data_IF_734657332414
#
_entry.id   IF_734657332414
#
_cell.length_a   1.000
_cell.length_b   1.000
_cell.length_c   1.000
_cell.angle_alpha   90.00
_cell.angle_beta   90.00
_cell.angle_gamma   90.00
#
_symmetry.space_group_name_H-M   'P 1'
#
loop_
_entity.id
_entity.type
_entity.pdbx_description
1 polymer ?
#
# COMPACT_ATOMS: atom_id res chain seq x y z
N UNK A 1 15.85 18.40 7.74
CA UNK A 1 15.90 17.99 9.11
C UNK A 1 16.34 18.47 10.34
N UNK A 2 15.99 18.32 11.57
CA UNK A 2 15.66 19.05 12.78
C UNK A 2 16.87 18.23 13.77
N UNK A 3 17.69 19.35 14.14
CA UNK A 3 18.94 18.64 14.89
C UNK A 3 17.97 18.06 16.51
N UNK A 4 18.87 17.12 16.89
CA UNK A 4 18.49 17.26 18.98
C UNK A 4 18.88 18.21 19.47
N UNK A 5 19.70 18.77 19.27
CA UNK A 5 19.77 19.82 20.18
C UNK A 5 19.27 21.31 20.20
N UNK A 6 17.79 21.30 18.54
CA UNK A 6 17.34 22.11 18.46
C UNK A 6 15.75 21.65 19.28
N UNK A 7 16.05 20.33 19.02
CA UNK A 7 14.82 19.63 19.68
C UNK A 7 15.24 20.19 21.37
N UNK A 8 15.91 19.98 22.09
CA UNK A 8 15.99 19.89 23.74
C UNK A 8 15.82 21.80 23.98
N UNK A 9 16.55 22.87 22.93
CA UNK A 9 16.11 23.73 23.01
C UNK A 9 14.36 24.50 23.02
N UNK A 10 13.74 23.96 22.15
CA UNK A 10 12.18 23.47 21.68
C UNK A 10 11.34 23.28 22.96
N UNK A 11 11.85 22.10 23.95
CA UNK A 11 11.27 21.83 24.74
C UNK A 11 11.75 22.59 26.06
N UNK A 12 12.50 23.37 26.40
CA UNK A 12 12.54 24.70 27.48
C UNK A 12 11.69 25.64 27.35
N UNK A 13 11.30 26.27 25.54
CA UNK A 13 10.50 27.14 25.30
C UNK A 13 8.85 26.23 25.54
N UNK A 14 8.70 25.51 25.22
CA UNK A 14 7.12 25.04 25.64
C UNK A 14 7.17 24.91 27.15
N UNK A 15 8.12 24.25 27.87
CA UNK A 15 7.62 25.00 29.70
C UNK A 15 7.39 26.25 29.68
N UNK A 16 7.49 27.13 28.64
CA UNK A 16 7.39 28.27 29.27
C UNK A 16 6.34 29.00 28.29
N UNK A 17 5.24 28.09 27.73
CA UNK A 17 4.49 28.94 26.44
C UNK A 17 3.10 28.76 27.66
N UNK A 18 2.05 29.71 27.33
CA UNK A 18 0.60 30.65 28.24
C UNK A 18 -0.60 29.82 27.78
N UNK A 19 -1.47 29.54 28.39
CA UNK A 19 -2.79 28.56 28.44
C UNK A 19 -3.48 29.27 27.09
N UNK A 20 -3.43 30.33 25.88
CA UNK A 20 -4.49 30.63 25.14
C UNK A 20 -3.62 31.21 24.40
N UNK A 21 -3.94 30.85 22.94
CA UNK A 21 -3.70 31.56 21.69
C UNK A 21 -4.39 31.94 20.89
N UNK A 22 -4.41 32.95 19.79
CA UNK A 22 -4.84 33.87 19.15
C UNK A 22 -4.36 34.21 18.06
N UNK A 23 -5.27 33.52 16.86
CA UNK A 23 -4.29 33.09 15.26
C UNK A 23 -5.61 33.88 13.98
N UNK A 24 -4.92 34.73 13.39
CA UNK A 24 -6.04 35.42 12.27
C UNK A 24 -5.62 33.99 11.01
N UNK A 25 -6.45 33.21 10.60
CA UNK A 25 -6.71 32.18 9.54
C UNK A 25 -7.75 32.79 8.53
N UNK A 26 -7.33 32.90 7.07
CA UNK A 26 -8.54 33.28 6.00
C UNK A 26 -9.38 34.44 6.82
N UNK A 27 -9.21 35.77 7.36
CA UNK A 27 -9.60 36.64 7.82
C UNK A 27 -10.97 36.16 8.70
N UNK A 28 -10.27 35.20 9.72
CA UNK A 28 -11.40 34.60 10.86
C UNK A 28 -10.13 34.49 11.84
N UNK A 29 -10.85 35.24 13.00
CA UNK A 29 -9.73 34.65 14.11
C UNK A 29 -10.21 33.78 14.81
N UNK A 30 -8.96 32.91 14.88
CA UNK A 30 -8.77 31.60 15.89
C UNK A 30 -8.84 32.06 16.76
N UNK A 31 -9.23 31.19 17.70
CA UNK A 31 -8.69 31.11 19.58
C UNK A 31 -8.28 29.44 19.91
N UNK A 32 -7.53 29.28 20.16
CA UNK A 32 -6.86 27.67 20.80
C UNK A 32 -6.79 28.11 21.96
N UNK A 33 -7.46 27.42 23.23
CA UNK A 33 -7.35 27.19 23.93
C UNK A 33 -7.04 25.71 24.60
N UNK A 34 -5.36 25.31 24.99
CA UNK A 34 -5.17 23.71 25.38
C UNK A 34 -4.50 24.15 26.76
N UNK A 35 -5.28 23.62 27.98
CA UNK A 35 -5.47 23.59 28.78
C UNK A 35 -3.88 22.97 29.76
N UNK A 36 -3.21 21.52 28.83
CA UNK A 36 -2.39 21.03 29.11
C UNK A 36 -2.76 19.81 30.27
N UNK A 37 -1.89 19.22 30.47
CA UNK A 37 -1.64 18.49 31.84
C UNK A 37 -1.66 18.62 33.23
N UNK A 38 -2.14 18.90 33.79
CA UNK A 38 -1.51 19.46 34.97
C UNK A 38 -2.05 18.38 36.25
N UNK A 39 -0.72 18.18 36.72
CA UNK A 39 -0.79 16.85 38.02
C UNK A 39 -1.22 17.53 39.11
N UNK A 40 -0.95 18.78 39.50
CA UNK A 40 -1.40 19.60 40.69
C UNK A 40 -1.60 21.13 40.27
N UNK A 41 -2.37 21.58 40.94
CA UNK A 41 -2.40 23.24 40.95
C UNK A 41 -1.25 23.89 41.45
N UNK A 42 -0.39 23.22 42.06
CA UNK A 42 1.08 23.92 42.55
C UNK A 42 2.00 24.37 41.14
N UNK A 43 1.28 23.62 39.57
CA UNK A 43 1.79 23.89 39.06
C UNK A 43 1.10 25.28 37.70
N UNK A 44 -0.15 25.72 37.89
CA UNK A 44 -0.56 26.13 37.08
C UNK A 44 -0.03 27.77 37.37
N UNK A 45 0.30 28.28 36.36
CA UNK A 45 0.68 30.21 36.42
C UNK A 45 -0.81 30.75 36.16
N UNK A 46 -1.60 31.15 36.62
CA UNK A 46 -2.25 32.10 37.13
C UNK A 46 -2.35 32.79 37.93
N UNK A 47 -3.39 34.22 37.98
CA UNK A 47 -3.66 34.60 39.14
C UNK A 47 -4.70 34.82 40.13
N UNK A 48 -5.45 33.40 39.84
CA UNK A 48 -6.78 33.03 40.35
C UNK A 48 -6.06 31.37 40.68
N UNK A 49 -6.39 31.20 41.72
CA UNK A 49 -7.03 30.07 42.64
C UNK A 49 -8.16 29.14 42.29
N UNK A 50 -7.89 28.25 42.16
CA UNK A 50 -9.12 27.19 41.81
C UNK A 50 -9.19 26.22 43.07
N UNK A 51 -10.33 25.90 43.46
CA UNK A 51 -10.93 24.67 44.25
C UNK A 51 -10.53 23.10 44.26
N UNK A 52 -10.17 22.84 42.89
CA UNK A 52 -9.50 21.59 42.21
C UNK A 52 -9.27 21.71 41.03
N UNK A 53 -8.44 20.65 40.34
CA UNK A 53 -7.95 20.57 39.39
C UNK A 53 -9.32 20.39 38.22
N UNK A 54 -10.42 19.62 38.74
CA UNK A 54 -11.75 19.68 37.60
C UNK A 54 -12.11 21.49 37.30
N UNK A 55 -12.30 22.36 38.80
CA UNK A 55 -12.49 23.34 38.53
C UNK A 55 -11.90 24.57 37.94
N UNK A 56 -10.32 24.18 37.96
CA UNK A 56 -9.92 24.84 36.95
C UNK A 56 -10.01 24.74 34.93
N UNK A 57 -10.86 23.20 34.96
CA UNK A 57 -10.85 23.13 33.70
C UNK A 57 -12.30 23.45 33.44
N UNK A 58 -12.95 23.49 34.28
CA UNK A 58 -14.40 24.28 33.92
C UNK A 58 -14.28 25.52 33.72
N UNK A 59 -13.37 26.59 34.11
CA UNK A 59 -13.23 27.91 34.10
C UNK A 59 -12.49 28.10 33.20
N UNK A 60 -11.38 27.34 32.82
CA UNK A 60 -10.86 27.17 31.72
C UNK A 60 -11.69 27.01 30.10
N UNK A 61 -12.35 26.70 30.32
CA UNK A 61 -13.42 25.98 29.10
C UNK A 61 -14.28 27.44 28.83
N UNK A 62 -15.32 28.05 30.19
CA UNK A 62 -15.93 29.14 30.23
C UNK A 62 -15.51 30.64 29.88
N UNK A 63 -14.11 30.51 29.81
CA UNK A 63 -12.89 31.84 29.45
C UNK A 63 -13.00 31.98 28.27
N UNK A 64 -12.64 30.34 27.77
CA UNK A 64 -12.70 30.68 25.74
C UNK A 64 -13.57 30.47 25.54
N UNK A 65 -14.84 30.59 25.72
CA UNK A 65 -16.56 30.75 25.46
C UNK A 65 -16.30 32.50 25.80
N UNK A 66 -16.15 32.48 26.79
CA UNK A 66 -16.50 34.40 27.36
C UNK A 66 -15.64 35.64 26.45
N UNK A 67 -14.11 34.74 26.51
CA UNK A 67 -13.17 35.77 26.42
C UNK A 67 -12.77 35.73 24.16
N UNK A 68 -13.75 34.48 23.81
CA UNK A 68 -13.54 34.50 22.90
C UNK A 68 -14.74 34.15 21.60
N UNK A 69 -16.05 34.78 22.12
CA UNK A 69 -16.71 34.88 21.48
C UNK A 69 -16.57 36.28 20.56
N UNK A 70 -16.24 36.02 19.47
CA UNK A 70 -15.82 36.99 18.37
C UNK A 70 -16.76 37.03 16.97
N UNK A 71 -17.08 38.45 17.09
CA UNK A 71 -18.34 37.80 15.75
C UNK A 71 -17.84 37.21 14.45
N UNK A 72 -17.69 36.57 14.12
CA UNK A 72 -16.69 35.74 12.90
C UNK A 72 -16.06 35.09 13.17
N UNK A 73 -15.78 34.83 14.32
CA UNK A 73 -14.46 33.76 15.04
C UNK A 73 -14.16 32.19 15.38
N UNK A 74 -13.53 31.94 15.04
CA UNK A 74 -13.73 29.98 15.27
C UNK A 74 -12.78 29.97 16.70
N UNK A 75 -13.49 29.02 17.47
CA UNK A 75 -12.65 28.76 18.84
C UNK A 75 -12.47 27.28 19.05
N UNK A 76 -11.19 26.07 19.36
CA UNK A 76 -11.05 25.44 19.67
C UNK A 76 -10.39 24.66 21.11
N UNK A 77 -11.61 24.20 21.78
CA UNK A 77 -11.27 24.07 22.99
C UNK A 77 -11.09 22.97 23.39
N UNK A 78 -10.24 22.16 23.68
CA UNK A 78 -9.20 21.05 24.18
C UNK A 78 -9.38 20.77 25.91
N UNK A 79 -9.97 19.72 26.38
CA UNK A 79 -9.97 19.25 27.76
C UNK A 79 -10.42 17.99 27.98
N UNK A 80 -10.17 17.35 29.44
CA UNK A 80 -10.24 16.56 29.87
C UNK A 80 -11.42 16.58 30.89
N UNK A 81 -12.51 16.39 30.79
CA UNK A 81 -13.62 15.98 31.97
C UNK A 81 -13.97 14.75 31.88
N UNK A 82 -14.14 14.14 33.03
CA UNK A 82 -15.11 13.06 33.94
C UNK A 82 -15.32 13.88 34.51
N UNK A 83 -17.12 13.92 34.25
CA UNK A 83 -17.94 13.56 35.36
C UNK A 83 -19.50 13.95 34.78
N UNK A 84 -20.50 12.63 34.91
CA UNK A 84 -22.01 12.65 34.58
C UNK A 84 -22.71 13.55 36.20
N UNK A 85 -23.64 14.35 35.73
CA UNK A 85 -24.81 14.42 35.28
C UNK A 85 -24.87 16.22 34.83
N UNK A 86 -25.86 16.59 34.28
CA UNK A 86 -26.94 16.64 32.98
C UNK A 86 -26.43 16.45 31.63
N UNK A 87 -26.22 15.59 30.92
CA UNK A 87 -25.72 15.09 29.59
C UNK A 87 -25.14 16.50 28.63
N UNK A 88 -23.60 16.73 28.58
CA UNK A 88 -23.43 16.45 26.87
C UNK A 88 -21.90 15.23 27.13
N UNK A 89 -22.32 14.52 25.98
CA UNK A 89 -21.80 13.31 26.24
C UNK A 89 -20.73 12.88 26.02
N UNK A 90 -20.26 11.54 26.97
CA UNK A 90 -18.40 10.89 26.28
C UNK A 90 -18.73 10.84 25.00
N UNK A 91 -18.08 11.99 24.13
CA UNK A 91 -18.43 11.80 22.62
C UNK A 91 -18.05 11.30 21.66
N UNK A 92 -17.15 9.22 22.24
CA UNK A 92 -16.92 8.37 21.53
C UNK A 92 -15.72 8.77 20.85
N UNK A 93 -15.09 10.29 20.99
CA UNK A 93 -13.77 10.47 20.13
C UNK A 93 -14.59 11.33 19.23
N UNK A 94 -15.97 11.72 18.93
CA UNK A 94 -16.47 12.28 18.01
C UNK A 94 -16.49 14.08 18.20
N UNK A 95 -15.71 14.80 17.58
CA UNK A 95 -15.70 16.12 17.01
C UNK A 95 -16.87 16.79 17.16
N UNK A 96 -17.59 17.77 18.41
CA UNK A 96 -18.81 18.29 18.40
C UNK A 96 -18.94 19.74 17.87
N UNK A 97 -19.20 19.86 16.76
CA UNK A 97 -19.47 21.72 16.24
C UNK A 97 -20.84 22.24 16.47
N UNK A 98 -20.50 23.15 16.50
CA UNK A 98 -21.90 24.46 16.77
C UNK A 98 -21.62 25.78 16.29
N UNK A 99 -22.64 25.97 15.96
CA UNK A 99 -22.62 27.38 15.07
C UNK A 99 -23.48 28.66 16.00
N UNK A 100 -23.17 29.33 16.84
CA UNK A 100 -23.98 29.93 17.03
C UNK A 100 -24.22 31.53 16.71
N UNK A 101 -25.60 31.41 15.93
CA UNK A 101 -25.98 32.65 14.95
C UNK A 101 -25.95 33.82 15.73
N UNK A 102 -26.48 33.71 16.87
CA UNK A 102 -26.49 35.14 17.77
C UNK A 102 -25.15 35.76 17.76
N UNK A 103 -24.11 35.46 17.98
CA UNK A 103 -23.05 35.66 18.04
C UNK A 103 -21.55 35.44 16.69
N UNK A 104 -22.48 34.57 15.89
CA UNK A 104 -21.52 34.57 14.33
C UNK A 104 -20.36 33.78 14.76
N UNK A 105 -20.67 32.55 15.12
CA UNK A 105 -19.00 32.63 15.53
C UNK A 105 -19.64 30.36 15.37
N UNK A 106 -18.09 29.83 15.44
CA UNK A 106 -17.98 28.46 15.31
C UNK A 106 -17.46 28.13 16.25
N UNK A 107 -18.09 26.65 17.03
CA UNK A 107 -17.08 26.46 18.17
C UNK A 107 -17.18 24.88 17.82
N UNK A 108 -16.04 24.35 18.46
CA UNK A 108 -15.38 23.22 18.24
C UNK A 108 -15.24 22.07 19.59
N UNK A 109 -15.53 21.53 20.30
CA UNK A 109 -15.46 20.78 21.22
C UNK A 109 -14.60 19.54 21.19
N UNK A 110 -13.56 19.40 21.37
CA UNK A 110 -12.53 17.77 21.00
C UNK A 110 -12.79 16.98 22.08
N UNK A 111 -12.72 16.33 23.05
CA UNK A 111 -12.77 15.12 23.55
C UNK A 111 -11.67 14.40 23.26
N UNK A 112 -9.93 14.44 24.07
CA UNK A 112 -9.31 14.43 23.98
C UNK A 112 -8.89 12.24 24.56
N UNK A 113 -9.89 11.65 25.44
CA UNK A 113 -9.72 10.36 25.07
C UNK A 113 -8.90 9.69 25.86
N UNK A 114 -7.94 9.92 26.49
CA UNK A 114 -6.90 9.52 27.19
C UNK A 114 -7.14 8.41 28.54
N UNK A 115 -8.01 7.34 28.06
CA UNK A 115 -7.91 6.22 29.24
C UNK A 115 -6.44 5.30 28.81
N UNK A 116 -5.38 5.53 29.95
CA UNK A 116 -4.65 4.59 29.77
C UNK A 116 -5.31 3.34 30.42
N UNK A 117 -4.89 2.42 29.68
CA UNK A 117 -5.34 0.91 30.33
C UNK A 117 -5.42 -0.64 29.69
N UNK A 118 -6.03 -0.31 27.88
CA UNK A 118 -6.42 -1.94 27.19
C UNK A 118 -6.20 -0.99 26.11
N UNK A 119 -5.35 -1.84 25.00
CA UNK A 119 -5.81 -1.71 23.81
C UNK A 119 -7.51 -2.08 23.20
N UNK A 120 -8.36 -1.60 22.20
CA UNK A 120 -9.72 -1.97 22.11
C UNK A 120 -9.54 -1.76 20.76
N UNK A 121 -9.79 -3.02 19.86
CA UNK A 121 -9.80 -3.42 18.50
C UNK A 121 -10.61 -2.42 17.34
N UNK A 122 -11.24 -1.33 18.05
CA UNK A 122 -12.55 -0.11 17.37
C UNK A 122 -12.63 0.73 17.70
N UNK A 123 -11.38 1.62 18.35
CA UNK A 123 -11.12 2.59 18.62
C UNK A 123 -10.85 4.03 17.66
N UNK A 124 -11.62 4.92 17.53
CA UNK A 124 -11.40 6.03 16.63
C UNK A 124 -10.50 7.52 17.10
N UNK A 125 -10.13 8.03 16.30
CA UNK A 125 -8.76 8.85 16.90
C UNK A 125 -9.42 10.56 17.52
N UNK A 126 -8.59 10.85 18.22
CA UNK A 126 -9.75 12.44 19.29
C UNK A 126 -8.14 13.37 19.57
N UNK A 127 -6.68 13.37 19.10
CA UNK A 127 -6.24 14.44 19.55
C UNK A 127 -4.59 14.43 18.75
N UNK A 128 -4.39 15.85 18.43
CA UNK A 128 -3.02 16.74 18.13
C UNK A 128 -1.82 15.96 18.97
N UNK A 129 -0.65 15.52 19.11
CA UNK A 129 0.26 15.59 20.11
C UNK A 129 1.20 16.65 19.79
N UNK A 130 1.00 17.17 19.99
CA UNK A 130 2.05 18.95 20.10
C UNK A 130 3.51 18.79 20.41
N UNK A 131 3.98 17.20 21.09
CA UNK A 131 5.55 16.81 21.23
C UNK A 131 6.11 16.60 20.09
N UNK A 132 5.33 15.83 18.89
CA UNK A 132 5.94 15.61 17.84
C UNK A 132 5.33 15.92 16.57
N UNK A 133 4.62 16.85 16.68
CA UNK A 133 3.96 17.27 15.50
C UNK A 133 3.20 16.02 14.51
N UNK A 134 2.97 15.11 14.71
CA UNK A 134 2.00 14.53 14.17
C UNK A 134 0.41 14.40 13.82
N UNK A 135 -0.03 14.89 12.93
CA UNK A 135 -1.53 14.99 12.37
C UNK A 135 -1.80 13.88 12.44
N UNK A 136 -3.12 13.34 12.85
CA UNK A 136 -3.70 12.11 12.60
C UNK A 136 -5.59 11.97 12.18
N UNK A 137 -5.62 11.96 10.98
CA UNK A 137 -7.05 11.40 10.79
C UNK A 137 -7.70 10.15 10.49
N UNK A 138 -8.77 10.12 10.90
CA UNK A 138 -9.38 9.47 9.76
C UNK A 138 -10.75 9.63 9.19
N UNK A 139 -10.35 10.00 8.14
CA UNK A 139 -11.52 10.16 7.14
C UNK A 139 -12.15 8.68 6.50
N UNK A 140 -13.87 8.75 6.64
CA UNK A 140 -14.71 7.97 5.94
C UNK A 140 -14.78 8.96 4.54
N UNK A 141 -13.83 8.88 3.88
CA UNK A 141 -13.71 8.91 2.49
C UNK A 141 -12.90 8.16 1.80
N UNK A 142 -12.73 7.24 0.89
CA UNK A 142 -11.44 6.75 0.20
C UNK A 142 -10.28 5.76 0.92
N UNK A 143 -9.65 6.77 2.34
CA UNK A 143 -8.35 6.28 2.77
C UNK A 143 -8.66 5.21 3.72
N UNK A 144 -10.38 3.99 3.42
CA UNK A 144 -9.86 2.94 4.34
C UNK A 144 -10.03 2.18 2.57
N UNK A 145 -10.28 2.40 1.62
CA UNK A 145 -10.31 1.94 0.52
C UNK A 145 -8.44 1.52 -0.12
N UNK A 146 -7.72 2.31 0.43
CA UNK A 146 -6.12 2.24 0.18
C UNK A 146 -5.95 0.71 0.56
N UNK A 147 -6.33 1.19 1.56
CA UNK A 147 -5.41 -0.57 2.87
C UNK A 147 -6.06 -1.38 2.16
N UNK A 148 -7.21 -0.87 1.90
CA UNK A 148 -8.05 -2.83 1.12
C UNK A 148 -7.08 -3.48 -0.06
N UNK A 149 -6.83 -2.63 -0.79
CA UNK A 149 -6.44 -2.63 -2.24
C UNK A 149 -4.63 -4.12 -1.90
N UNK A 150 -3.80 -2.61 -1.05
CA UNK A 150 -2.46 -3.99 -0.81
C UNK A 150 -2.78 -5.82 -0.16
N UNK A 151 -3.89 -5.27 0.83
CA UNK A 151 -4.16 -6.84 1.26
C UNK A 151 -5.13 -7.50 0.49
N UNK A 152 -5.95 -7.06 -0.72
CA UNK A 152 -6.50 -8.03 -1.88
C UNK A 152 -5.56 -7.89 -2.82
N UNK A 153 -4.35 -7.36 -3.53
CA UNK A 153 -3.90 -7.62 -4.42
C UNK A 153 -2.15 -8.61 -3.52
N UNK A 154 -1.71 -8.05 -2.77
CA UNK A 154 -0.55 -8.78 -2.39
C UNK A 154 -1.07 -9.77 -1.79
N UNK A 155 -1.98 -10.84 -0.79
CA UNK A 155 -2.24 -11.89 -0.40
C UNK A 155 -2.52 -12.76 -1.69
N UNK A 156 -3.40 -11.99 -2.60
CA UNK A 156 -3.34 -12.56 -3.92
C UNK A 156 -2.20 -13.33 -4.73
N UNK A 157 -1.26 -12.17 -4.80
CA UNK A 157 -0.16 -12.40 -5.81
C UNK A 157 0.84 -13.34 -4.69
N UNK A 158 0.72 -13.59 -3.51
CA UNK A 158 1.49 -14.79 -2.51
C UNK A 158 1.03 -15.95 -2.37
N UNK A 159 -0.11 -15.82 -2.74
CA UNK A 159 -1.28 -17.16 -2.43
C UNK A 159 -0.83 -17.94 -4.12
N UNK A 160 -1.17 -16.86 -4.95
CA UNK A 160 -0.70 -17.39 -6.66
C UNK A 160 0.94 -17.91 -6.34
N UNK A 161 2.02 -17.50 -6.10
CA UNK A 161 3.15 -17.50 -5.69
C UNK A 161 3.66 -19.32 -5.21
N UNK A 162 2.84 -19.25 -3.89
CA UNK A 162 2.62 -20.03 -2.91
C UNK A 162 2.23 -21.86 -3.20
N UNK A 163 1.29 -21.46 -4.37
CA UNK A 163 0.54 -22.54 -5.20
C UNK A 163 1.67 -23.05 -5.98
N UNK A 164 2.29 -22.40 -6.57
CA UNK A 164 3.10 -22.96 -8.08
C UNK A 164 4.63 -23.09 -7.83
N UNK A 165 5.18 -22.64 -6.09
CA UNK A 165 6.49 -22.74 -6.11
C UNK A 165 6.69 -24.94 -6.17
N UNK A 166 5.69 -25.81 -5.60
CA UNK A 166 5.70 -27.46 -5.29
C UNK A 166 6.05 -27.35 -7.22
N UNK A 167 5.65 -27.06 -8.24
CA UNK A 167 5.28 -27.74 -9.70
C UNK A 167 6.30 -26.72 -10.70
N UNK A 168 6.87 -25.66 -10.21
CA UNK A 168 7.65 -25.05 -10.92
C UNK A 168 8.46 -25.88 -11.86
N UNK A 169 8.83 -25.62 -12.93
CA UNK A 169 9.34 -26.37 -14.14
C UNK A 169 8.82 -27.43 -14.84
N UNK A 170 7.51 -27.88 -14.12
CA UNK A 170 6.26 -28.91 -14.67
C UNK A 170 6.02 -28.50 -15.76
N UNK A 171 6.04 -29.41 -16.59
CA UNK A 171 5.40 -29.44 -18.41
C UNK A 171 3.81 -29.11 -18.16
N UNK A 172 3.28 -28.85 -18.78
CA UNK A 172 1.74 -29.00 -19.20
C UNK A 172 1.56 -29.99 -19.34
N UNK A 173 2.01 -30.84 -20.16
CA UNK A 173 1.63 -32.48 -20.09
C UNK A 173 1.61 -33.10 -18.85
N UNK A 174 2.09 -32.62 -18.08
CA UNK A 174 2.41 -33.72 -16.50
C UNK A 174 1.08 -32.73 -15.74
N UNK A 175 0.71 -31.62 -15.88
CA UNK A 175 0.37 -30.70 -15.22
C UNK A 175 -0.92 -31.18 -15.32
N UNK A 176 -1.44 -31.62 -16.63
CA UNK A 176 -2.58 -32.06 -17.09
C UNK A 176 -2.72 -33.58 -16.51
N UNK A 177 -1.97 -34.45 -16.17
CA UNK A 177 -1.66 -36.14 -16.21
C UNK A 177 -2.31 -35.45 -14.17
N UNK A 178 -1.67 -34.71 -13.65
CA UNK A 178 -1.54 -34.36 -11.96
C UNK A 178 -1.51 -32.56 -11.69
N UNK A 179 -2.76 -32.34 -11.71
CA UNK A 179 -3.15 -30.81 -11.04
C UNK A 179 -3.16 -30.82 -10.28
N UNK A 180 -2.67 -29.47 -9.98
CA UNK A 180 -2.58 -28.53 -9.09
C UNK A 180 -4.25 -28.74 -8.44
N UNK A 181 -4.79 -28.54 -7.14
CA UNK A 181 -6.03 -28.66 -6.76
C UNK A 181 -6.04 -27.95 -5.36
N UNK A 182 -5.11 -27.81 -4.37
CA UNK A 182 -5.00 -27.56 -3.58
C UNK A 182 -3.46 -26.81 -3.27
N UNK A 183 -3.14 -25.83 -2.01
CA UNK A 183 -1.78 -25.85 -1.63
C UNK A 183 -1.14 -26.86 -0.53
N UNK A 184 -0.06 -27.70 -1.82
CA UNK A 184 0.84 -28.79 -1.20
C UNK A 184 2.77 -27.57 -1.29
N UNK A 185 3.55 -29.02 -0.92
CA UNK A 185 4.67 -28.73 -0.50
C UNK A 185 5.52 -29.54 -0.99
N UNK A 186 7.00 -29.20 -0.49
CA UNK A 186 8.25 -30.49 -1.03
C UNK A 186 7.99 -31.13 -2.36
N UNK A 187 7.42 -29.84 -3.75
CA UNK A 187 7.83 -30.61 -5.13
C UNK A 187 9.47 -30.16 -5.49
N UNK A 188 9.41 -28.97 -6.75
CA UNK A 188 10.56 -28.49 -6.76
C UNK A 188 11.80 -28.20 -5.74
N UNK A 189 11.14 -27.51 -4.89
CA UNK A 189 12.23 -27.07 -3.80
C UNK A 189 11.56 -28.11 -2.36
N UNK A 190 12.68 -28.45 -1.44
CA UNK A 190 12.37 -29.04 0.05
C UNK A 190 11.54 -27.64 0.65
N UNK A 191 10.88 -27.48 0.13
CA UNK A 191 10.09 -26.06 1.61
C UNK A 191 8.38 -26.65 1.16
N UNK A 192 8.09 -26.65 2.77
CA UNK A 192 6.78 -26.90 3.58
C UNK A 192 5.70 -26.17 2.80
N UNK A 193 4.18 -27.01 2.75
CA UNK A 193 2.90 -26.10 1.93
C UNK A 193 3.21 -24.33 2.43
N UNK A 194 2.38 -23.33 1.57
CA UNK A 194 2.55 -22.12 1.73
C UNK A 194 3.89 -21.72 1.57
N UNK A 195 4.93 -22.31 1.33
CA UNK A 195 5.97 -21.22 1.02
C UNK A 195 6.25 -20.55 -0.51
N UNK A 196 6.38 -19.17 -0.02
CA UNK A 196 6.27 -18.59 -1.52
C UNK A 196 8.04 -18.41 -1.84
N UNK A 197 8.38 -17.70 -3.18
CA UNK A 197 9.62 -17.68 -3.72
C UNK A 197 10.16 -16.37 -3.71
N UNK A 198 10.85 -16.33 -5.11
CA UNK A 198 11.32 -14.49 -4.92
C UNK A 198 10.49 -13.84 -5.74
N UNK A 199 9.35 -14.28 -6.25
CA UNK A 199 8.35 -13.43 -7.03
C UNK A 199 7.76 -12.32 -5.70
N UNK A 200 7.35 -12.89 -4.54
CA UNK A 200 6.84 -12.83 -3.42
C UNK A 200 7.51 -11.86 -2.39
N UNK A 201 8.88 -12.45 -2.48
CA UNK A 201 9.95 -11.79 -1.60
C UNK A 201 10.32 -10.35 -2.14
N UNK A 202 10.44 -10.46 -3.37
CA UNK A 202 10.77 -8.95 -4.23
C UNK A 202 9.67 -8.73 -4.29
N UNK A 203 8.39 -8.71 -4.27
CA UNK A 203 7.00 -8.44 -3.67
C UNK A 203 7.32 -7.42 -2.58
N UNK A 204 7.47 -8.03 -1.48
CA UNK A 204 7.29 -8.04 -0.35
C UNK A 204 8.58 -7.12 0.40
N UNK A 205 9.88 -7.29 0.15
CA UNK A 205 10.76 -5.98 -0.18
C UNK A 205 10.69 -4.63 -0.61
N UNK A 206 9.95 -4.25 -1.88
CA UNK A 206 9.32 -3.33 -2.80
C UNK A 206 8.39 -2.63 -1.38
N UNK A 207 7.41 -3.29 -1.16
CA UNK A 207 6.61 -3.00 -0.54
C UNK A 207 6.82 -2.42 0.81
N UNK A 208 7.65 -3.04 1.70
CA UNK A 208 8.18 -2.58 2.66
C UNK A 208 8.95 -1.22 2.24
N UNK A 209 9.61 -1.25 1.45
CA UNK A 209 10.29 0.27 0.79
C UNK A 209 9.27 1.19 1.20
N UNK A 210 8.12 1.07 0.28
CA UNK A 210 7.24 2.11 0.40
C UNK A 210 6.41 2.50 1.23
N UNK A 211 6.06 1.94 2.87
CA UNK A 211 5.97 2.02 4.20
C UNK A 211 6.80 3.30 4.72
N UNK A 212 8.24 2.70 4.42
CA UNK A 212 9.20 3.49 5.36
C UNK A 212 9.48 5.13 4.30
N UNK A 213 9.71 4.98 2.91
CA UNK A 213 10.64 6.26 2.43
C UNK A 213 9.57 6.06 0.92
N UNK A 214 8.19 5.97 0.87
CA UNK A 214 7.66 5.67 -0.57
C UNK A 214 9.02 5.32 -1.38
N UNK A 215 8.64 5.67 -2.84
CA UNK A 215 8.88 5.22 -3.92
C UNK A 215 10.89 5.52 -3.76
N UNK A 216 11.21 5.11 -3.28
CA UNK A 216 12.72 5.00 -2.65
C UNK A 216 13.51 4.19 -3.45
N UNK A 217 14.08 4.17 -4.74
CA UNK A 217 14.60 2.90 -5.37
C UNK A 217 16.11 2.43 -4.88
N UNK A 218 16.76 3.04 -4.19
CA UNK A 218 17.76 2.72 -3.40
C UNK A 218 17.63 1.68 -2.46
N UNK A 219 16.75 2.11 -1.14
CA UNK A 219 15.93 1.20 -0.40
C UNK A 219 15.26 0.10 -1.39
N UNK A 220 14.62 0.11 -2.03
CA UNK A 220 14.23 -0.91 -3.26
C UNK A 220 15.61 -2.30 -3.22
N UNK A 221 16.25 -1.39 -3.68
CA UNK A 221 17.74 -2.08 -3.99
C UNK A 221 18.20 -2.80 -2.65
N UNK A 222 18.44 -2.02 -1.83
CA UNK A 222 19.20 -2.49 -0.36
C UNK A 222 17.91 -3.28 0.12
N UNK A 223 17.01 -3.61 0.31
CA UNK A 223 15.77 -4.57 0.38
C UNK A 223 16.28 -5.68 -0.16
N UNK A 224 16.66 -5.44 -1.62
CA UNK A 224 16.57 -6.85 -2.51
C UNK A 224 17.85 -7.22 -1.84
N UNK A 225 18.91 -6.69 -1.55
CA UNK A 225 20.15 -7.21 -1.45
C UNK A 225 20.32 -7.63 0.22
N UNK A 226 19.52 -7.26 1.04
CA UNK A 226 18.89 -7.80 2.37
C UNK A 226 18.27 -9.18 2.10
N UNK A 227 17.50 -9.10 1.20
CA UNK A 227 16.87 -10.67 0.77
C UNK A 227 17.66 -11.62 -0.13
N UNK A 228 18.63 -11.77 -0.58
CA UNK A 228 19.65 -12.35 -1.15
C UNK A 228 20.66 -12.50 -0.15
N UNK A 229 21.08 -11.71 0.69
CA UNK A 229 22.01 -12.14 1.66
C UNK A 229 21.73 -12.47 2.91
N UNK A 230 20.67 -12.20 3.24
CA UNK A 230 20.35 -12.13 4.99
C UNK A 230 18.38 -13.21 5.21
N UNK A 231 17.92 -13.08 3.84
CA UNK A 231 16.75 -13.90 3.89
C UNK A 231 15.64 -13.58 4.60
N UNK A 232 15.70 -11.39 4.49
CA UNK A 232 15.14 -10.84 5.18
C UNK A 232 13.65 -11.19 4.84
N UNK A 233 13.79 -11.51 3.53
CA UNK A 233 12.08 -11.26 2.96
C UNK A 233 11.95 -12.50 2.58
N UNK A 234 12.07 -13.69 3.38
CA UNK A 234 11.65 -15.04 2.89
C UNK A 234 10.58 -15.91 3.78
N UNK A 235 9.79 -16.99 3.25
CA UNK A 235 9.52 -17.39 4.02
C UNK A 235 9.98 -17.83 5.74
N UNK A 236 11.08 -18.51 5.49
CA UNK A 236 11.88 -19.05 6.71
C UNK A 236 13.19 -18.55 6.63
N UNK A 237 13.87 -17.44 6.33
CA UNK A 237 15.13 -16.98 6.56
C UNK A 237 16.33 -17.31 5.55
N UNK A 238 15.77 -18.48 4.51
CA UNK A 238 16.16 -18.67 3.49
C UNK A 238 16.25 -18.51 2.32
N UNK A 239 17.40 -18.09 1.68
CA UNK A 239 16.53 -17.73 -0.02
C UNK A 239 17.04 -18.57 -1.05
N UNK A 240 16.07 -19.07 -2.05
CA UNK A 240 15.66 -19.54 -2.81
C UNK A 240 15.12 -19.01 -4.14
N UNK A 241 15.24 -19.79 -5.37
CA UNK A 241 14.44 -19.38 -6.67
C UNK A 241 15.29 -17.81 -7.22
N UNK A 242 16.30 -17.64 -7.19
CA UNK A 242 16.90 -15.77 -7.43
C UNK A 242 17.03 -16.47 -8.99
N UNK A 243 16.48 -15.54 -9.62
CA UNK A 243 16.77 -15.72 -11.50
C UNK A 243 18.11 -14.80 -11.74
N UNK A 244 18.56 -15.82 -12.86
CA UNK A 244 19.68 -14.53 -13.18
C UNK A 244 19.90 -13.38 -13.26
N UNK A 245 19.03 -12.81 -14.15
CA UNK A 245 19.41 -11.79 -14.30
C UNK A 245 18.88 -10.23 -13.40
N UNK A 246 17.69 -11.09 -11.98
CA UNK A 246 17.99 -10.13 -10.56
C UNK A 246 18.89 -10.52 -10.16
N UNK A 247 20.28 -11.71 -10.24
CA UNK A 247 21.35 -11.92 -9.66
C UNK A 247 22.27 -10.86 -9.78
N UNK A 248 22.39 -10.83 -11.44
CA UNK A 248 23.29 -9.98 -11.67
C UNK A 248 22.89 -8.52 -11.93
N UNK A 249 21.53 -8.08 -11.23
CA UNK A 249 21.21 -6.60 -11.13
C UNK A 249 22.13 -6.17 -9.76
N UNK A 250 21.21 -7.25 -8.71
CA UNK A 250 22.08 -7.19 -7.38
C UNK A 250 23.39 -7.44 -7.30
N UNK A 251 24.06 -7.93 -7.92
CA UNK A 251 25.58 -7.57 -7.90
C UNK A 251 26.10 -6.66 -8.39
N UNK A 252 25.59 -6.06 -9.74
CA UNK A 252 26.02 -4.56 -10.34
C UNK A 252 25.39 -3.87 -9.10
N UNK A 253 24.69 -3.55 -8.59
CA UNK A 253 24.14 -2.54 -7.62
C UNK A 253 25.29 -2.78 -6.25
N UNK A 254 25.49 -3.74 -5.79
CA UNK A 254 26.61 -3.78 -4.49
C UNK A 254 27.88 -3.29 -4.70
N UNK A 255 28.48 -3.21 -6.42
CA UNK A 255 29.32 -3.02 -6.76
C UNK A 255 29.62 -1.63 -7.12
N UNK A 256 28.55 -1.00 -7.42
CA UNK A 256 28.69 0.42 -8.07
C UNK A 256 27.74 1.61 -7.51
N UNK A 257 26.71 1.26 -6.58
CA UNK A 257 25.50 1.60 -5.97
C UNK A 257 24.54 2.32 -6.73
N UNK A 258 24.87 2.37 -8.28
CA UNK A 258 24.03 3.17 -9.12
C UNK A 258 22.47 2.11 -9.35
N UNK A 259 21.32 2.60 -8.79
CA UNK A 259 19.94 1.97 -9.37
C UNK A 259 19.51 2.83 -10.84
N UNK A 260 20.67 3.53 -11.32
CA UNK A 260 20.52 3.89 -12.86
C UNK A 260 20.18 2.78 -13.88
N UNK A 261 21.70 2.01 -13.61
CA UNK A 261 22.20 1.24 -14.36
C UNK A 261 22.95 -0.04 -13.85
N UNK A 262 22.29 -0.57 -12.97
CA UNK A 262 22.19 -1.71 -12.21
C UNK A 262 21.58 -2.91 -13.24
N UNK A 263 20.23 -2.68 -13.62
CA UNK A 263 19.57 -3.28 -14.26
C UNK A 263 20.21 -4.12 -15.92
N UNK A 264 19.69 -5.23 -16.40
CA UNK A 264 20.23 -6.02 -17.56
C UNK A 264 19.24 -5.11 -18.99
N UNK A 265 19.80 -4.89 -19.94
CA UNK A 265 19.11 -4.14 -20.91
C UNK A 265 19.37 -4.84 -22.34
N UNK A 266 19.55 -6.13 -22.41
CA UNK A 266 19.52 -6.86 -23.68
C UNK A 266 18.44 -7.53 -23.71
N UNK A 267 17.90 -8.34 -24.81
CA UNK A 267 16.94 -8.66 -25.38
C UNK A 267 16.59 -10.07 -24.79
N UNK A 268 17.56 -10.44 -24.50
CA UNK A 268 17.97 -12.17 -23.62
C UNK A 268 17.41 -11.83 -22.52
N UNK A 269 17.28 -11.06 -21.75
CA UNK A 269 17.51 -10.33 -20.03
C UNK A 269 15.95 -10.27 -20.13
N UNK A 270 15.01 -10.16 -20.54
CA UNK A 270 13.48 -9.87 -20.73
C UNK A 270 12.86 -11.12 -19.94
N UNK A 271 13.18 -11.66 -19.06
CA UNK A 271 12.61 -12.86 -18.17
C UNK A 271 11.47 -11.46 -17.01
N UNK A 272 10.61 -12.32 -16.78
CA UNK A 272 9.62 -11.92 -15.76
C UNK A 272 9.72 -11.61 -14.51
N UNK A 273 11.18 -11.61 -14.24
CA UNK A 273 11.34 -11.04 -12.71
C UNK A 273 11.31 -9.34 -12.34
N UNK A 274 10.80 -8.70 -13.48
CA UNK A 274 10.38 -7.72 -12.71
C UNK A 274 9.05 -7.46 -12.93
N UNK A 275 8.47 -8.00 -13.79
CA UNK A 275 6.59 -7.93 -13.76
C UNK A 275 6.38 -8.78 -12.48
N UNK A 276 6.64 -10.28 -12.07
CA UNK A 276 6.37 -10.41 -10.90
C UNK A 276 6.23 -9.78 -9.28
N UNK A 277 6.77 -8.75 -9.31
CA UNK A 277 7.04 -8.01 -8.26
C UNK A 277 6.44 -6.63 -8.19
N UNK A 278 6.21 -5.98 -9.37
CA UNK A 278 5.93 -4.73 -9.43
C UNK A 278 4.81 -4.29 -8.95
N UNK A 279 3.89 -5.20 -8.54
CA UNK A 279 2.44 -5.07 -8.18
C UNK A 279 2.00 -3.87 -6.79
N UNK A 280 2.86 -3.55 -6.03
CA UNK A 280 3.58 -2.97 -4.40
C UNK A 280 3.25 -1.55 -5.19
N UNK A 281 4.09 -1.19 -6.25
CA UNK A 281 4.37 0.04 -6.66
C UNK A 281 2.84 0.69 -7.59
N UNK A 282 2.42 -0.03 -8.65
CA UNK A 282 1.36 -0.24 -9.23
C UNK A 282 0.22 0.49 -8.43
N UNK A 283 -0.21 0.07 -7.32
CA UNK A 283 -1.08 0.17 -6.00
C UNK A 283 -0.87 1.67 -5.49
N UNK A 284 0.48 1.84 -5.46
CA UNK A 284 1.15 3.15 -4.41
C UNK A 284 0.79 4.13 -5.54
N UNK A 285 1.20 3.86 -6.90
CA UNK A 285 0.90 5.11 -8.14
C UNK A 285 -0.80 5.54 -8.10
N UNK A 286 -1.21 3.70 -8.07
CA UNK A 286 -2.78 4.34 -8.60
C UNK A 286 -2.99 4.78 -7.20
N UNK A 287 -2.83 5.07 -6.29
CA UNK A 287 -3.51 6.16 -5.02
C UNK A 287 -3.13 7.36 -5.52
N UNK A 288 -1.59 7.71 -5.90
CA UNK A 288 -1.06 8.85 -5.76
C UNK A 288 -1.99 9.53 -7.03
N UNK A 289 -1.97 8.99 -8.38
CA UNK A 289 -3.23 9.54 -9.13
C UNK A 289 -4.74 9.37 -8.75
N UNK A 290 -5.41 9.28 -8.04
CA UNK A 290 -6.11 9.67 -7.23
C UNK A 290 -6.45 10.57 -6.16
N UNK A 291 -5.47 10.84 -5.35
CA UNK A 291 -5.44 11.89 -4.40
C UNK A 291 -4.93 12.76 -5.22
N UNK A 292 -3.60 12.87 -6.19
CA UNK A 292 -3.44 14.27 -6.12
C UNK A 292 -2.84 14.27 -7.67
N UNK A 293 -3.87 13.47 -8.29
CA UNK A 293 -4.40 13.43 -9.88
C UNK A 293 -2.68 13.44 -10.59
N UNK A 294 -2.06 12.63 -9.93
CA UNK A 294 -1.07 12.02 -11.05
C UNK A 294 -0.98 11.67 -12.41
N UNK A 295 -0.05 12.10 -13.02
CA UNK A 295 -0.46 11.67 -14.55
C UNK A 295 0.80 10.38 -14.95
N UNK A 296 -0.10 9.93 -16.30
CA UNK A 296 0.71 8.51 -16.60
C UNK A 296 1.62 8.35 -17.13
N UNK A 297 2.03 9.60 -18.37
CA UNK A 297 3.52 9.77 -18.00
C UNK A 297 4.54 9.84 -16.65
N UNK A 298 4.29 10.27 -15.32
CA UNK A 298 4.77 10.12 -14.65
C UNK A 298 4.64 8.66 -13.63
N UNK A 299 3.68 8.48 -14.30
CA UNK A 299 3.47 6.81 -13.13
C UNK A 299 4.23 6.12 -14.13
N UNK A 300 4.36 5.61 -15.61
CA UNK A 300 4.78 4.92 -16.24
C UNK A 300 6.74 5.25 -16.09
N UNK A 301 6.98 6.48 -16.39
CA UNK A 301 8.83 6.61 -16.12
C UNK A 301 9.01 6.03 -14.35
N UNK A 302 8.16 5.71 -13.67
CA UNK A 302 8.48 5.35 -12.18
C UNK A 302 8.41 3.67 -12.64
N UNK A 303 7.49 3.43 -13.10
CA UNK A 303 7.24 2.03 -13.30
C UNK A 303 8.65 1.37 -14.28
N UNK A 304 8.43 2.21 -15.21
CA UNK A 304 9.82 1.93 -15.71
C UNK A 304 11.45 2.06 -15.24
N UNK A 305 11.61 2.81 -14.41
CA UNK A 305 12.37 2.60 -13.34
C UNK A 305 12.81 1.69 -12.11
N UNK A 306 11.61 1.26 -11.80
CA UNK A 306 11.51 -0.15 -11.14
C UNK A 306 11.71 -0.98 -11.93
N UNK A 307 10.94 -1.25 -13.25
CA UNK A 307 11.34 -2.99 -13.93
C UNK A 307 12.74 -2.53 -14.18
N UNK A 308 13.61 -1.53 -14.58
CA UNK A 308 15.21 -1.04 -14.86
C UNK A 308 16.19 -1.47 -13.48
N UNK A 309 15.09 -1.50 -12.35
CA UNK A 309 16.42 -1.97 -11.43
C UNK A 309 16.81 -3.30 -11.63
N UNK A 310 16.41 -4.20 -11.96
CA UNK A 310 16.64 -5.62 -12.41
C UNK A 310 16.62 -5.89 -14.24
N UNK A 311 15.38 -5.27 -15.18
CA UNK A 311 15.06 -5.70 -16.02
C UNK A 311 15.00 -4.07 -16.74
N UNK A 312 15.84 -3.50 -17.17
CA UNK A 312 16.23 -2.34 -18.03
C UNK A 312 15.76 -2.52 -19.75
N UNK A 313 15.69 -3.28 -20.08
CA UNK A 313 14.79 -3.93 -21.91
C UNK A 313 13.57 -3.02 -21.63
N UNK A 314 13.29 -2.67 -22.94
CA UNK A 314 11.75 -2.09 -22.99
C UNK A 314 10.65 -3.12 -23.04
N UNK A 315 10.79 -4.30 -23.32
CA UNK A 315 9.78 -4.98 -23.10
C UNK A 315 9.27 -5.43 -21.80
N UNK A 316 10.13 -5.58 -20.68
CA UNK A 316 10.48 -5.71 -19.39
C UNK A 316 9.24 -4.65 -18.89
N UNK A 317 9.84 -3.66 -19.33
CA UNK A 317 9.46 -2.09 -19.10
C UNK A 317 7.76 -1.84 -19.33
N UNK A 318 7.97 -2.20 -20.58
CA UNK A 318 6.76 -2.24 -21.04
C UNK A 318 5.12 -3.01 -20.68
N UNK A 319 5.90 -4.52 -20.47
CA UNK A 319 5.18 -5.40 -19.38
C UNK A 319 4.47 -4.89 -18.23
N UNK A 320 5.49 -4.28 -17.37
CA UNK A 320 4.77 -3.80 -16.51
C UNK A 320 4.24 -2.03 -16.13
N UNK A 321 4.24 -1.96 -17.15
CA UNK A 321 3.51 -0.98 -17.47
C UNK A 321 1.90 -1.04 -17.82
N UNK A 322 1.74 -2.05 -18.49
CA UNK A 322 0.55 -3.07 -18.90
C UNK A 322 -0.52 -3.09 -17.76
N UNK A 323 0.53 -4.07 -16.91
CA UNK A 323 0.26 -4.75 -15.49
C UNK A 323 -0.07 -3.56 -14.87
N UNK A 324 0.53 -2.19 -14.78
CA UNK A 324 0.29 -1.04 -13.96
C UNK A 324 -1.14 -0.66 -14.11
N UNK A 325 -1.91 -0.58 -15.88
CA UNK A 325 -2.93 -0.30 -16.31
C UNK A 325 -4.07 -1.23 -15.97
N UNK A 326 -3.63 -1.90 -15.66
CA UNK A 326 -4.57 -3.56 -15.27
C UNK A 326 -5.12 -3.55 -13.79
N UNK A 327 -3.81 -3.04 -13.19
CA UNK A 327 -4.11 -2.87 -11.26
C UNK A 327 -5.11 -1.49 -11.75
N UNK A 328 -4.63 -0.56 -11.87
CA UNK A 328 -5.73 0.54 -12.04
C UNK A 328 -7.44 0.55 -12.68
N UNK A 329 -7.31 -0.56 -13.49
CA UNK A 329 -8.58 -0.39 -14.25
C UNK A 329 -9.09 -1.44 -13.22
N UNK A 330 -8.43 -2.24 -13.02
CA UNK A 330 -9.47 -3.58 -12.37
C UNK A 330 -9.62 -3.15 -11.06
N UNK A 331 -9.25 -2.30 -10.32
CA UNK A 331 -9.50 -1.85 -9.19
C UNK A 331 -10.54 -1.12 -8.93
N UNK A 332 -11.23 -0.38 -10.03
CA UNK A 332 -12.59 -0.13 -10.25
C UNK A 332 -13.63 -0.59 -9.59
N UNK A 333 -13.59 -2.41 -9.92
CA UNK A 333 -14.38 -2.76 -9.55
C UNK A 333 -16.27 -2.60 -10.16
N UNK A 334 -16.26 -1.81 -11.08
CA UNK A 334 -17.58 -1.20 -11.41
C UNK A 334 -17.90 -1.49 -12.86
N UNK A 335 -17.31 -2.49 -13.50
CA UNK A 335 -17.37 -3.12 -14.71
C UNK A 335 -17.22 -4.71 -14.85
N UNK A 336 -17.76 -5.21 -15.60
CA UNK A 336 -17.28 -6.81 -16.29
C UNK A 336 -15.45 -6.84 -16.24
N UNK A 337 -15.26 -8.04 -15.91
CA UNK A 337 -13.49 -8.04 -16.07
C UNK A 337 -13.20 -7.66 -17.31
N UNK A 338 -13.60 -8.25 -18.06
CA UNK A 338 -13.34 -8.04 -19.88
C UNK A 338 -12.89 -6.89 -20.38
N UNK A 339 -13.95 -5.80 -19.73
CA UNK A 339 -14.26 -4.08 -20.15
C UNK A 339 -12.94 -3.42 -19.49
N UNK A 340 -13.15 -4.33 -17.94
CA UNK A 340 -11.48 -3.35 -17.38
C UNK A 340 -10.47 -3.65 -17.86
N UNK A 341 -9.97 -4.57 -18.48
CA UNK A 341 -8.88 -5.35 -18.71
C UNK A 341 -8.76 -4.95 -21.11
N UNK A 342 -9.70 -4.56 -21.08
CA UNK A 342 -9.62 -3.89 -22.59
C UNK A 342 -9.55 -2.29 -22.47
N UNK A 343 -10.09 -1.88 -21.84
CA UNK A 343 -9.89 -0.68 -21.28
C UNK A 343 -7.91 -0.30 -21.02
N UNK A 344 -7.95 -1.27 -19.71
CA UNK A 344 -6.16 -0.99 -19.90
C UNK A 344 -5.34 -1.29 -20.35
N UNK A 345 -5.91 -2.20 -21.32
CA UNK A 345 -4.53 -2.59 -22.38
C UNK A 345 -4.92 -1.53 -23.59
N UNK A 346 -6.35 -0.55 -23.75
CA UNK A 346 -6.22 0.28 -24.79
C UNK A 346 -5.32 1.61 -24.18
N UNK A 347 -5.61 2.04 -22.74
CA UNK A 347 -4.93 3.19 -22.61
C UNK A 347 -3.63 3.09 -22.45
N UNK A 348 -2.72 1.48 -22.39
CA UNK A 348 -1.41 1.11 -22.50
C UNK A 348 -0.68 0.92 -23.65
N UNK A 349 -1.64 0.39 -25.17
CA UNK A 349 -1.16 0.89 -26.14
C UNK A 349 -0.77 2.48 -26.39
N UNK A 350 -1.81 2.95 -26.74
CA UNK A 350 -2.08 4.52 -26.57
C UNK A 350 -1.36 5.45 -26.20
N UNK A 351 -0.53 4.91 -25.09
CA UNK A 351 0.52 5.61 -24.44
C UNK A 351 1.92 4.95 -25.18
N UNK A 352 2.42 3.70 -25.64
CA UNK A 352 3.38 3.38 -26.18
C UNK A 352 3.28 3.58 -28.05
N UNK A 353 2.47 3.56 -28.32
CA UNK A 353 2.29 4.19 -29.24
C UNK A 353 2.78 5.80 -30.03
N UNK A 354 2.80 6.78 -28.66
CA UNK A 354 3.47 7.74 -29.35
C UNK A 354 4.89 7.87 -29.10
N UNK A 355 5.74 6.64 -28.99
CA UNK A 355 7.23 6.95 -29.25
C UNK A 355 7.73 5.79 -30.15
N UNK A 356 8.45 6.24 -31.26
CA UNK A 356 8.71 4.79 -31.69
C UNK A 356 9.56 3.63 -31.67
N UNK A 357 10.64 4.12 -30.60
CA UNK A 357 10.85 2.72 -30.05
C UNK A 357 10.41 1.90 -29.13
N UNK A 358 9.28 2.29 -28.45
CA UNK A 358 8.55 1.23 -27.91
C UNK A 358 6.78 0.85 -28.81
N UNK A 359 6.65 1.74 -29.52
CA UNK A 359 5.98 0.96 -30.62
C UNK A 359 6.32 0.17 -32.01
N UNK A 360 7.86 -0.22 -31.95
CA UNK A 360 8.39 -1.78 -32.24
C UNK A 360 7.96 -2.55 -31.33
N UNK A 361 8.42 -2.62 -30.46
CA UNK A 361 8.30 -3.55 -29.19
C UNK A 361 7.13 -3.82 -29.01
N UNK A 362 6.13 -2.81 -29.20
CA UNK A 362 4.27 -3.26 -28.99
C UNK A 362 4.28 -4.25 -29.99
N UNK A 363 4.66 -4.91 -31.05
CA UNK A 363 4.42 -5.58 -31.95
C UNK A 363 4.33 -7.21 -31.40
N UNK A 364 5.37 -6.97 -30.86
CA UNK A 364 5.66 -8.70 -29.89
C UNK A 364 4.33 -8.64 -28.64
N UNK A 365 3.40 -7.11 -28.39
CA UNK A 365 2.36 -7.29 -27.70
C UNK A 365 0.87 -7.61 -28.34
N UNK A 366 1.16 -7.89 -29.74
CA UNK A 366 -0.16 -7.66 -30.19
C UNK A 366 -1.08 -8.92 -29.88
N UNK A 367 -1.05 -10.12 -29.63
CA UNK A 367 -2.12 -11.06 -29.17
C UNK A 367 -3.09 -10.91 -27.98
N UNK A 368 -2.20 -9.64 -27.00
CA UNK A 368 -3.04 -9.59 -26.25
C UNK A 368 -4.01 -7.83 -26.57
N UNK A 369 -3.79 -7.19 -27.71
CA UNK A 369 -4.53 -6.17 -27.65
C UNK A 369 -5.89 -6.36 -27.71
N UNK A 370 -6.13 -7.16 -27.86
CA UNK A 370 -8.00 -7.31 -28.12
C UNK A 370 -8.19 -8.80 -27.00
N UNK A 371 -9.29 -8.06 -25.79
CA UNK A 371 -9.04 -9.41 -24.91
C UNK A 371 -10.57 -10.05 -25.24
N UNK A 372 -11.06 -9.98 -26.40
CA UNK A 372 -12.26 -11.30 -26.45
C UNK A 372 -11.49 -12.20 -27.54
N UNK A 373 -10.83 -11.89 -28.48
CA UNK A 373 -9.62 -12.30 -29.53
C UNK A 373 -8.60 -13.25 -28.09
N UNK A 374 -8.03 -12.88 -27.10
CA UNK A 374 -7.95 -13.21 -26.92
C UNK A 374 -7.97 -14.21 -25.49
N UNK A 375 -9.32 -14.47 -25.10
CA UNK A 375 -9.93 -15.06 -24.06
C UNK A 375 -10.62 -16.44 -24.86
N UNK A 376 -10.48 -16.42 -26.38
CA UNK A 376 -10.83 -17.79 -27.38
C UNK A 376 -9.86 -18.38 -28.49
N UNK A 377 -8.34 -17.83 -27.64
CA UNK A 377 -7.03 -18.54 -28.00
C UNK A 377 -6.91 -19.82 -26.81
N UNK A 378 -6.48 -21.10 -28.00
CA UNK A 378 -6.98 -22.71 -27.07
C UNK A 378 -5.53 -22.50 -26.11
N UNK A 379 -5.70 -23.30 -25.11
CA UNK A 379 -4.91 -23.41 -24.11
C UNK A 379 -3.46 -23.56 -24.76
N UNK A 380 -3.17 -24.48 -25.39
CA UNK A 380 -2.10 -25.62 -25.98
C UNK A 380 -1.30 -24.06 -27.03
N UNK A 381 -1.93 -23.09 -27.06
CA UNK A 381 -0.83 -22.12 -27.82
C UNK A 381 -0.74 -20.81 -26.74
N UNK A 382 -1.18 -20.61 -25.35
CA UNK A 382 -1.20 -20.11 -24.37
C UNK A 382 0.39 -20.36 -23.93
N UNK A 383 1.77 -19.80 -23.64
CA UNK A 383 2.62 -20.02 -23.13
C UNK A 383 2.94 -19.11 -21.36
N UNK A 384 3.96 -20.02 -20.61
CA UNK A 384 3.50 -19.55 -19.50
C UNK A 384 4.80 -20.03 -19.15
N UNK A 385 6.23 -19.31 -19.75
CA UNK A 385 7.52 -20.00 -19.12
C UNK A 385 8.07 -17.87 -19.16
N UNK A 386 9.60 -18.26 -18.68
CA UNK A 386 9.94 -17.08 -17.68
C UNK A 386 10.02 -16.03 -19.15
N UNK A 387 9.62 -15.66 -19.82
CA UNK A 387 9.57 -14.77 -20.87
C UNK A 387 8.50 -13.43 -20.63
N UNK A 388 8.60 -12.72 -20.46
CA UNK A 388 7.86 -11.68 -19.82
C UNK A 388 6.44 -11.15 -20.58
N UNK A 389 6.56 -11.82 -21.82
CA UNK A 389 5.77 -10.93 -22.74
C UNK A 389 4.57 -12.16 -22.66
N UNK A 390 5.39 -13.53 -22.62
CA UNK A 390 4.06 -14.99 -22.87
C UNK A 390 3.85 -14.71 -21.21
N UNK A 391 4.18 -14.45 -20.29
CA UNK A 391 3.70 -14.06 -18.93
C UNK A 391 2.46 -13.60 -19.09
N UNK A 392 2.63 -11.80 -19.21
CA UNK A 392 1.93 -11.42 -19.20
C UNK A 392 0.65 -11.74 -20.55
N UNK A 393 0.69 -12.40 -20.93
CA UNK A 393 -0.22 -12.77 -22.06
C UNK A 393 -1.08 -13.96 -21.10
N UNK A 394 -0.60 -14.99 -20.54
CA UNK A 394 -1.17 -16.09 -20.11
C UNK A 394 -2.03 -15.59 -19.05
N UNK A 395 -1.23 -14.44 -18.58
CA UNK A 395 -2.08 -13.97 -17.14
C UNK A 395 -2.98 -13.32 -17.19
N UNK A 396 -3.46 -12.71 -18.56
CA UNK A 396 -4.52 -12.19 -18.75
C UNK A 396 -6.22 -12.73 -19.82
N UNK A 397 -4.96 -14.32 -20.24
CA UNK A 397 -6.17 -15.05 -20.25
C UNK A 397 -6.40 -16.04 -19.37
N UNK A 398 -6.20 -16.07 -18.45
CA UNK A 398 -6.46 -16.95 -17.47
C UNK A 398 -7.12 -15.83 -16.32
N UNK A 399 -7.48 -14.96 -16.47
CA UNK A 399 -8.19 -13.85 -16.16
C UNK A 399 -9.87 -14.15 -16.70
N UNK A 400 -9.63 -14.12 -18.25
CA UNK A 400 -10.70 -13.46 -18.79
C UNK A 400 -11.09 -15.66 -18.85
N UNK A 401 -10.67 -16.19 -18.67
CA UNK A 401 -10.98 -17.58 -19.15
C UNK A 401 -11.73 -18.25 -17.49
N UNK A 402 -11.89 -16.91 -16.33
CA UNK A 402 -12.24 -17.72 -15.12
C UNK A 402 -13.22 -16.60 -14.53
N UNK A 403 -13.83 -16.86 -13.66
CA UNK A 403 -14.56 -15.94 -13.17
C UNK A 403 -14.76 -15.49 -11.85
N UNK A 404 -13.50 -16.35 -10.96
CA UNK A 404 -13.51 -16.00 -9.18
C UNK A 404 -11.69 -16.30 -8.98
N UNK A 405 -11.49 -15.73 -8.02
CA UNK A 405 -9.91 -16.18 -7.54
C UNK A 405 -9.22 -17.11 -7.64
N UNK A 406 -9.90 -18.04 -7.12
CA UNK A 406 -9.71 -19.86 -6.68
C UNK A 406 -9.45 -20.28 -8.46
N UNK A 407 -10.26 -20.27 -9.22
CA UNK A 407 -9.92 -20.60 -10.54
C UNK A 407 -9.32 -20.22 -11.42
N UNK A 408 -9.11 -19.11 -10.99
CA UNK A 408 -8.11 -17.73 -11.94
C UNK A 408 -6.68 -18.50 -11.63
N UNK A 409 -6.40 -18.65 -10.22
CA UNK A 409 -4.95 -19.10 -9.93
C UNK A 409 -4.62 -20.66 -10.03
N UNK A 410 -5.49 -21.55 -9.66
CA UNK A 410 -5.62 -22.81 -10.49
C UNK A 410 -5.35 -22.83 -11.99
N UNK A 411 -6.20 -21.92 -12.62
CA UNK A 411 -5.43 -22.11 -14.30
C UNK A 411 -4.33 -21.60 -14.43
N UNK A 412 -3.57 -20.33 -13.51
CA UNK A 412 -2.50 -20.26 -14.00
C UNK A 412 -1.33 -21.10 -13.57
N UNK A 413 -1.72 -21.72 -12.55
CA UNK A 413 -0.63 -22.76 -11.79
C UNK A 413 -0.43 -23.97 -12.88
N UNK A 414 -1.67 -24.68 -13.11
CA UNK A 414 -1.86 -25.55 -14.47
C UNK A 414 -1.05 -25.33 -15.67
N UNK A 415 -1.24 -23.90 -15.98
CA UNK A 415 -0.37 -24.22 -17.38
C UNK A 415 0.78 -24.65 -17.72
N UNK A 416 1.33 -24.72 -16.44
CA UNK A 416 2.81 -25.50 -16.37
C UNK A 416 3.84 -24.67 -16.59
N UNK A 417 5.62 -24.80 -17.16
CA UNK A 417 6.67 -24.43 -17.05
C UNK A 417 7.02 -23.29 -15.86
N UNK A 418 6.48 -21.90 -16.00
CA UNK A 418 7.11 -20.90 -15.24
C UNK A 418 5.56 -20.59 -14.07
N UNK A 419 4.98 -21.71 -13.62
CA UNK A 419 4.39 -21.85 -12.87
C UNK A 419 4.14 -20.97 -11.35
N UNK A 420 5.24 -20.52 -10.81
CA UNK A 420 4.90 -19.89 -9.53
C UNK A 420 4.62 -18.44 -9.71
N UNK A 421 5.53 -18.05 -11.06
CA UNK A 421 5.35 -16.64 -11.22
C UNK A 421 3.77 -16.35 -12.15
N UNK A 422 3.63 -16.93 -12.80
CA UNK A 422 2.78 -16.86 -13.54
C UNK A 422 1.12 -16.87 -12.46
N UNK A 423 1.48 -17.78 -11.91
CA UNK A 423 0.40 -17.76 -10.86
C UNK A 423 0.45 -16.68 -9.52
N UNK A 424 1.69 -15.65 -9.27
CA UNK A 424 1.62 -14.99 -8.70
C UNK A 424 1.10 -13.35 -9.60
N UNK A 425 1.77 -13.51 -10.65
CA UNK A 425 1.29 -11.98 -11.51
C UNK A 425 -0.62 -12.15 -11.61
N UNK A 426 -1.25 -13.19 -11.66
CA UNK A 426 -2.45 -13.82 -11.75
C UNK A 426 -3.20 -13.68 -10.71
N UNK A 427 -2.66 -14.05 -9.31
CA UNK A 427 -3.14 -14.21 -8.10
C UNK A 427 -3.21 -12.30 -7.89
N UNK A 428 -2.13 -11.42 -8.11
CA UNK A 428 -1.65 -10.54 -8.03
C UNK A 428 -3.39 -9.47 -8.34
N UNK A 429 -3.54 -9.89 -9.82
CA UNK A 429 -4.44 -8.87 -10.62
C UNK A 429 -5.83 -9.53 -10.09
N UNK A 430 -6.05 -10.76 -10.02
CA UNK A 430 -7.46 -11.65 -9.04
C UNK A 430 -7.04 -10.77 -8.18
N UNK A 431 -6.77 -11.18 -7.13
CA UNK A 431 -7.17 -10.19 -5.54
C UNK A 431 -7.42 -8.55 -5.89
N UNK A 432 -7.14 -8.02 -6.75
CA UNK A 432 -7.31 -6.90 -7.07
C UNK A 432 -8.10 -6.69 -7.53
N UNK A 433 -9.43 -7.83 -8.68
CA UNK A 433 -10.54 -7.86 -8.78
C UNK A 433 -10.94 -8.54 -8.18
N UNK A 434 -11.41 -9.58 -7.33
CA UNK A 434 -12.07 -10.00 -6.53
C UNK A 434 -11.92 -9.90 -5.02
N UNK A 435 -11.07 -9.30 -5.02
CA UNK A 435 -10.81 -8.90 -3.53
C UNK A 435 -9.88 -10.33 -2.25
N UNK A 436 -9.49 -10.27 -1.02
CA UNK A 436 -9.26 -10.95 -0.22
C UNK A 436 -9.97 -11.99 -0.02
N UNK A 437 -11.25 -11.16 0.79
CA UNK A 437 -12.53 -12.32 1.05
C UNK A 437 -12.31 -13.54 0.06
N UNK A 438 -12.48 -13.40 -1.17
CA UNK A 438 -12.44 -14.06 -1.78
C UNK A 438 -11.71 -15.17 -2.40
N UNK A 439 -10.72 -15.12 -1.58
CA UNK A 439 -9.63 -16.03 -1.54
C UNK A 439 -9.63 -16.83 -0.69
N UNK A 440 -9.38 -18.37 -0.88
CA UNK A 440 -9.82 -19.73 -0.03
C UNK A 440 -8.90 -19.30 1.42
N UNK A 441 -10.07 -19.51 2.51
CA UNK A 441 -9.31 -19.14 3.46
C UNK A 441 -8.14 -20.54 4.41
N UNK A 442 -8.35 -21.57 3.54
CA UNK A 442 -7.54 -22.63 3.94
C UNK A 442 -5.92 -22.94 3.54
N UNK A 443 -6.09 -21.63 2.59
CA UNK A 443 -4.83 -21.36 1.42
C UNK A 443 -4.59 -20.18 2.42
N UNK A 444 -4.81 -19.30 2.76
CA UNK A 444 -4.63 -18.43 3.48
C UNK A 444 -3.81 -19.11 4.91
N UNK A 445 -4.65 -19.72 5.66
CA UNK A 445 -4.01 -20.77 6.83
C UNK A 445 -2.94 -21.20 6.82
N UNK A 446 -2.79 -21.69 5.42
CA UNK A 446 -1.36 -22.18 4.72
C UNK A 446 -0.18 -21.28 5.27
N UNK A 447 -0.15 -20.01 4.40
CA UNK A 447 0.55 -18.69 3.75
C UNK A 447 1.22 -18.63 5.42
N UNK A 448 3.02 -19.01 5.19
CA UNK A 448 3.84 -19.03 6.06
C UNK A 448 3.96 -17.59 6.01
N UNK A 449 4.23 -17.24 7.48
CA UNK A 449 4.49 -15.42 7.63
C UNK A 449 3.01 -14.67 7.32
N UNK A 450 1.54 -15.46 7.05
CA UNK A 450 0.18 -14.69 6.74
C UNK A 450 -0.01 -13.60 7.51
N UNK A 451 0.18 -13.30 9.13
CA UNK A 451 0.14 -12.37 9.40
C UNK A 451 0.65 -11.36 9.13
N UNK A 452 2.16 -11.25 9.05
CA UNK A 452 3.58 -10.17 9.01
C UNK A 452 3.61 -9.91 7.59
N UNK A 453 2.84 -10.53 6.23
CA UNK A 453 2.71 -9.94 4.91
C UNK A 453 1.27 -8.94 5.19
N UNK A 454 -0.08 -9.61 5.96
CA UNK A 454 -1.06 -8.47 6.18
C UNK A 454 -1.07 -7.45 6.70
N UNK A 455 0.12 -7.46 7.89
CA UNK A 455 0.53 -6.04 8.72
C UNK A 455 1.06 -5.37 7.76
N UNK A 456 2.03 -5.77 7.04
CA UNK A 456 2.68 -5.00 5.90
C UNK A 456 2.15 -4.17 5.01
N UNK A 457 0.70 -5.24 4.72
CA UNK A 457 0.20 -4.73 3.82
C UNK A 457 -0.99 -3.50 4.52
N UNK A 458 -0.96 -3.00 5.72
CA UNK A 458 -1.99 -2.55 6.57
C UNK A 458 -1.29 -1.25 6.84
N UNK A 459 -0.13 -1.12 7.19
CA UNK A 459 0.97 -0.24 7.13
C UNK A 459 1.36 1.05 6.30
N UNK A 460 0.74 1.01 5.27
CA UNK A 460 0.79 1.80 4.10
C UNK A 460 -0.55 2.58 4.15
#
# INVERSE_FOLDING_TARGET
MVSFALLCDWAKIVERMPYFYKIDINKRTCIVVHAGYIESLDHVDTEESYESIEDFYLHARDDAYMCGGIEHGMIIAGHTPTIKYEEFPYNNGSVYRMYDESLDCIFYDIDCGCVMGSVQENAKLACIRLEDEKIYYVGTSDYVKSKKLYLDGMMGLVTGDALGVPVEFTSREKMQEHPVVDMTGYGTYPVPPGSWSDDSSMALASLSALHSDGINLKKIMDNFVDWEENGKFTPAGEMFDEGVTCSFAIYNYKQFENVATCGQDRENSNGNGSLMRILPVCIYLKYLQDECGLKDETCLEIVHKMSALTHAHLRSKMSCGIYFYCVRELAKRNKPLEELLQNAVDLSFSFYEQNNDSKKELEHFSRIRNMEELSKIPIEQINSGGYVIESIEAVLWCLLNTSDFKDCVLKAVNLGDDTDTTAAIAGGLAGIYYGYKNIPEHWLETIIRREWIEDLCRMI
#
